data_IF_879142262049
#
_entry.id   IF_879142262049
#
_cell.length_a   1.000
_cell.length_b   1.000
_cell.length_c   1.000
_cell.angle_alpha   90.00
_cell.angle_beta   90.00
_cell.angle_gamma   90.00
#
_symmetry.space_group_name_H-M   'P 1'
#
loop_
_entity.id
_entity.type
_entity.pdbx_description
1 polymer ?
#
# COMPACT_ATOMS: atom_id res chain seq x y z
N UNK A 1 5.35 -15.25 -6.03
CA UNK A 1 3.59 -14.97 -5.89
C UNK A 1 3.97 -13.61 -4.86
N UNK A 2 3.22 -12.76 -4.82
CA UNK A 2 2.91 -11.44 -3.39
C UNK A 2 2.06 -12.59 -2.85
N UNK A 3 1.77 -12.59 -0.95
CA UNK A 3 1.44 -12.83 -0.23
C UNK A 3 1.14 -11.83 1.14
N UNK A 4 -0.17 -12.02 1.49
CA UNK A 4 -0.05 -10.87 2.59
C UNK A 4 -0.68 -12.19 3.78
N UNK A 5 -0.20 -12.14 4.67
CA UNK A 5 -0.58 -12.88 6.14
C UNK A 5 -1.17 -11.38 7.06
N UNK A 6 -2.57 -11.39 7.59
CA UNK A 6 -3.11 -10.36 8.45
C UNK A 6 -3.70 -11.58 10.05
N UNK A 7 -3.09 -11.17 10.67
CA UNK A 7 -3.72 -11.52 12.25
C UNK A 7 -3.88 -10.34 12.88
N UNK A 8 -5.43 -10.07 13.33
CA UNK A 8 -5.97 -9.50 14.26
C UNK A 8 -6.54 -9.88 15.80
N UNK A 9 -5.30 -9.36 16.40
CA UNK A 9 -5.70 -9.76 18.05
C UNK A 9 -6.21 -8.45 18.82
N UNK A 10 -6.94 -7.87 18.76
CA UNK A 10 -7.63 -6.67 19.25
C UNK A 10 -8.31 -7.02 20.00
N UNK A 11 -8.71 -8.75 20.07
CA UNK A 11 -9.73 -8.76 21.27
C UNK A 11 -9.08 -10.31 22.18
N UNK A 12 -8.08 -10.37 21.18
CA UNK A 12 -7.38 -11.95 22.54
C UNK A 12 -6.54 -11.60 23.53
N UNK A 13 -6.64 -12.05 24.58
CA UNK A 13 -6.00 -11.44 26.28
C UNK A 13 -5.00 -11.65 26.53
N UNK A 14 -4.40 -12.84 25.52
CA UNK A 14 -2.93 -13.41 25.04
C UNK A 14 -1.93 -12.94 24.04
N UNK A 15 -2.35 -12.07 22.90
CA UNK A 15 -1.71 -11.53 22.14
C UNK A 15 -0.85 -10.33 22.51
N UNK A 16 0.37 -10.11 22.43
CA UNK A 16 1.49 -8.76 22.21
C UNK A 16 0.98 -7.94 21.23
N UNK A 17 0.27 -8.24 20.43
CA UNK A 17 -0.06 -7.36 19.32
C UNK A 17 -1.53 -7.19 19.14
N UNK A 18 -2.13 -6.11 18.68
CA UNK A 18 -3.80 -5.72 18.35
C UNK A 18 -3.57 -6.08 17.07
N UNK A 19 -2.44 -5.65 16.12
CA UNK A 19 -2.26 -6.25 14.48
C UNK A 19 -0.98 -6.90 13.87
N UNK A 20 -0.70 -7.83 13.45
CA UNK A 20 0.47 -8.56 13.09
C UNK A 20 0.01 -8.38 11.29
N UNK A 21 0.85 -7.52 10.27
CA UNK A 21 0.60 -7.71 8.92
C UNK A 21 1.91 -8.21 8.71
N UNK A 22 1.91 -9.27 7.73
CA UNK A 22 3.67 -9.89 6.67
C UNK A 22 2.82 -9.87 5.71
N UNK A 23 3.80 -8.68 4.89
CA UNK A 23 3.53 -8.76 3.45
C UNK A 23 4.96 -9.13 2.81
N UNK A 24 4.76 -10.07 1.46
CA UNK A 24 5.81 -10.94 0.94
C UNK A 24 5.64 -10.19 -0.62
N UNK A 25 6.10 -9.70 -1.08
CA UNK A 25 6.36 -9.27 -2.57
C UNK A 25 7.09 -10.23 -3.94
N UNK A 26 6.31 -10.63 -4.63
CA UNK A 26 7.43 -11.19 -5.51
C UNK A 26 7.69 -9.84 -6.67
N UNK A 27 8.66 -9.66 -6.99
CA UNK A 27 9.46 -8.65 -7.65
C UNK A 27 10.73 -8.88 -8.11
N UNK A 28 11.33 -8.44 -9.48
CA UNK A 28 12.46 -8.57 -10.02
C UNK A 28 13.65 -8.05 -8.50
N UNK A 29 14.43 -8.80 -8.41
CA UNK A 29 15.78 -8.38 -7.13
C UNK A 29 16.20 -8.00 -7.36
N UNK A 30 16.85 -6.59 -8.84
CA UNK A 30 17.63 -5.31 -9.32
C UNK A 30 16.80 -3.86 -8.59
N UNK A 31 15.42 -4.33 -9.00
CA UNK A 31 14.10 -3.01 -9.06
C UNK A 31 14.79 -2.08 -7.46
N UNK A 32 15.10 -1.02 -7.94
CA UNK A 32 15.46 0.06 -6.36
C UNK A 32 14.48 0.16 -5.81
N UNK A 33 14.61 0.41 -5.00
CA UNK A 33 13.53 0.17 -3.76
C UNK A 33 14.39 1.07 -2.54
N UNK A 34 13.50 2.23 -1.60
CA UNK A 34 13.89 2.55 -0.86
C UNK A 34 13.21 1.61 0.37
N UNK A 35 14.27 1.72 1.41
CA UNK A 35 13.96 0.70 2.80
C UNK A 35 13.04 1.71 2.87
N UNK A 36 11.87 0.73 4.10
CA UNK A 36 10.92 1.43 5.18
C UNK A 36 11.44 2.25 5.78
N UNK A 37 11.16 3.68 5.89
CA UNK A 37 11.71 4.77 6.70
C UNK A 37 10.22 6.10 6.18
N UNK A 38 10.31 6.71 7.75
CA UNK A 38 9.31 7.83 7.16
C UNK A 38 9.69 8.80 5.98
N UNK A 39 8.74 8.93 5.42
CA UNK A 39 9.05 9.86 4.25
C UNK A 39 9.59 11.51 5.01
N UNK A 40 10.19 11.62 3.12
CA UNK A 40 10.84 12.74 3.91
C UNK A 40 9.69 14.08 3.20
N UNK A 41 8.83 13.78 2.42
CA UNK A 41 7.98 14.99 2.42
C UNK A 41 6.50 14.95 3.24
N UNK A 42 6.89 13.69 4.36
CA UNK A 42 5.78 13.56 5.26
C UNK A 42 6.51 12.92 6.61
N UNK A 43 6.93 13.24 7.43
CA UNK A 43 7.33 12.38 8.44
C UNK A 43 5.96 11.60 8.98
N UNK A 44 5.12 11.60 8.94
CA UNK A 44 3.92 10.97 9.19
C UNK A 44 3.51 9.37 8.45
N UNK A 45 4.38 9.16 7.57
CA UNK A 45 3.53 8.04 6.99
C UNK A 45 5.06 7.57 7.11
N UNK A 46 5.03 6.30 6.98
CA UNK A 46 6.44 4.92 6.88
C UNK A 46 5.89 4.18 5.75
N UNK A 47 6.60 3.73 5.09
CA UNK A 47 6.99 2.74 4.01
C UNK A 47 8.16 3.01 3.10
N UNK A 48 8.16 1.66 2.59
CA UNK A 48 9.21 1.71 1.34
C UNK A 48 8.71 2.82 -0.29
N UNK A 49 9.34 3.03 -0.94
CA UNK A 49 9.48 4.34 -1.65
C UNK A 49 10.07 3.14 -3.15
N UNK A 50 9.01 3.16 -4.58
CA UNK A 50 9.94 2.49 -5.54
C UNK A 50 10.58 4.06 -6.12
N UNK A 51 11.76 3.22 -6.68
CA UNK A 51 13.23 4.02 -6.99
C UNK A 51 13.19 3.75 -8.75
N UNK A 52 12.84 2.81 -9.28
CA UNK A 52 12.11 2.47 -11.08
C UNK A 52 11.67 3.96 -11.54
N UNK A 53 12.48 4.23 -12.77
CA UNK A 53 12.11 4.55 -13.41
C UNK A 53 11.31 5.03 -13.75
N UNK A 54 10.02 5.94 -13.74
CA UNK A 54 8.97 6.81 -14.53
C UNK A 54 7.99 5.50 -12.99
N UNK A 55 7.95 4.99 -12.28
CA UNK A 55 7.41 4.61 -10.82
C UNK A 55 7.78 5.52 -9.64
N UNK A 56 8.56 6.38 -9.53
CA UNK A 56 9.39 7.35 -8.37
C UNK A 56 7.66 7.61 -7.98
N UNK A 57 8.13 7.70 -6.59
CA UNK A 57 7.28 8.20 -5.61
C UNK A 57 5.88 7.00 -5.12
N UNK A 58 6.18 6.22 -5.86
CA UNK A 58 4.97 5.34 -5.87
C UNK A 58 5.68 4.16 -4.24
N UNK A 59 4.59 3.45 -4.40
CA UNK A 59 5.11 2.37 -2.75
C UNK A 59 4.18 1.18 -2.60
N UNK A 60 4.45 0.25 -2.76
CA UNK A 60 3.92 -1.15 -2.32
C UNK A 60 2.71 -1.32 -0.98
N UNK A 61 3.53 -0.50 -0.34
CA UNK A 61 3.14 -0.69 1.41
C UNK A 61 3.63 0.41 2.13
N UNK A 62 2.07 1.27 2.85
CA UNK A 62 2.33 2.25 4.04
C UNK A 62 1.59 2.62 4.71
N UNK A 63 1.94 2.77 5.99
CA UNK A 63 1.21 3.05 7.09
C UNK A 63 1.25 4.90 8.12
N UNK A 64 0.41 5.51 7.43
CA UNK A 64 0.21 6.43 9.10
C UNK A 64 -0.39 6.13 9.78
N UNK A 65 0.04 6.43 11.35
CA UNK A 65 -0.45 5.91 12.62
C UNK A 65 -1.02 7.15 13.02
N UNK A 66 -0.89 8.24 12.94
CA UNK A 66 -1.24 9.32 13.23
C UNK A 66 -2.89 9.78 12.34
N UNK A 67 -2.81 9.11 11.09
CA UNK A 67 -3.95 9.26 9.84
C UNK A 67 -4.67 8.21 10.77
N UNK A 68 -4.30 6.86 10.80
CA UNK A 68 -5.18 5.52 10.95
C UNK A 68 -5.19 5.18 9.66
N UNK A 69 -4.43 5.13 8.73
CA UNK A 69 -3.78 4.90 7.68
C UNK A 69 -3.24 3.65 7.29
N UNK A 70 -3.78 2.38 6.64
CA UNK A 70 -2.48 1.96 5.91
C UNK A 70 -3.16 1.30 4.94
N UNK A 71 -2.25 0.87 3.93
CA UNK A 71 -2.35 0.63 2.75
C UNK A 71 -1.56 -0.01 1.81
N UNK A 72 -1.97 -0.99 1.18
CA UNK A 72 -0.68 -2.19 0.11
C UNK A 72 -1.62 -3.05 -0.83
N UNK A 73 -0.35 -3.23 -1.80
CA UNK A 73 -0.87 -3.37 -3.17
C UNK A 73 -0.13 -4.96 -3.15
N UNK A 74 -1.40 -5.77 -3.61
CA UNK A 74 -0.64 -7.40 -4.18
C UNK A 74 -1.30 -7.08 -5.79
N UNK A 75 -0.36 -8.24 -6.46
CA UNK A 75 0.22 -8.45 -7.47
C UNK A 75 -1.21 -9.41 -7.66
N UNK A 76 -2.41 -9.08 -8.95
CA UNK A 76 -2.81 -10.42 -9.31
C UNK A 76 -2.09 -10.60 -11.01
N UNK A 77 -1.72 -11.74 -11.15
CA UNK A 77 -1.53 -12.27 -12.06
C UNK A 77 -2.64 -12.56 -12.91
N UNK A 78 -1.91 -11.69 -14.32
CA UNK A 78 -2.99 -12.10 -16.04
C UNK A 78 -2.17 -11.02 -16.69
N UNK A 79 -3.19 -10.77 -17.70
CA UNK A 79 -2.59 -10.13 -19.04
C UNK A 79 -2.18 -8.63 -18.82
N UNK A 80 -0.19 -8.76 -18.70
CA UNK A 80 -0.07 -7.44 -19.00
C UNK A 80 -0.55 -6.40 -19.91
N UNK A 81 -1.08 -5.31 -19.65
CA UNK A 81 -1.34 -4.07 -20.61
C UNK A 81 0.11 -3.33 -20.92
N UNK A 82 0.42 -3.71 -22.20
CA UNK A 82 1.81 -2.75 -22.24
C UNK A 82 1.56 -1.34 -21.59
N UNK A 83 0.62 -0.64 -22.34
CA UNK A 83 0.69 0.96 -21.51
C UNK A 83 0.20 0.73 -19.96
N UNK A 84 0.25 0.17 -19.01
CA UNK A 84 0.04 0.13 -18.04
C UNK A 84 0.21 1.66 -16.99
N UNK A 85 -0.48 1.73 -16.55
CA UNK A 85 0.18 2.90 -15.37
C UNK A 85 0.59 2.44 -14.21
N UNK A 86 1.58 2.45 -13.09
CA UNK A 86 2.24 2.19 -12.38
C UNK A 86 0.69 2.46 -11.37
N UNK A 87 0.58 1.03 -10.34
CA UNK A 87 -0.52 0.95 -9.56
C UNK A 87 0.19 1.81 -8.06
N UNK A 88 1.54 1.37 -7.97
CA UNK A 88 2.18 2.39 -6.56
C UNK A 88 2.11 3.69 -6.01
N UNK A 89 1.26 4.48 -7.40
CA UNK A 89 0.86 5.78 -6.55
C UNK A 89 -0.59 5.57 -5.76
N UNK A 90 -1.20 4.51 -6.08
CA UNK A 90 -2.62 4.05 -5.65
C UNK A 90 -2.26 4.70 -3.81
N UNK A 91 -1.35 3.71 -3.39
CA UNK A 91 -1.53 3.31 -1.85
C UNK A 91 -0.42 5.30 -1.62
N UNK A 92 0.53 5.27 -2.40
CA UNK A 92 1.20 7.14 -1.53
C UNK A 92 -0.21 7.92 -1.67
N UNK A 93 -0.79 7.94 -2.93
CA UNK A 93 -1.98 9.29 -3.08
C UNK A 93 -2.91 8.62 -1.60
N UNK A 94 -3.13 7.50 -1.42
CA UNK A 94 -4.02 7.23 -0.43
C UNK A 94 -3.49 8.18 0.58
N UNK A 95 -2.33 7.60 1.39
CA UNK A 95 -1.66 8.39 2.69
C UNK A 95 -1.73 9.77 2.60
N UNK A 96 -1.75 10.38 1.57
CA UNK A 96 -1.66 11.90 1.16
C UNK A 96 -2.72 12.36 1.31
N UNK A 97 -4.03 11.68 1.19
CA UNK A 97 -5.15 12.07 1.08
C UNK A 97 -5.38 12.26 2.20
N UNK A 98 -6.82 13.26 2.09
CA UNK A 98 -7.95 13.12 3.79
C UNK A 98 -9.05 12.79 3.33
N UNK A 99 -9.51 11.67 2.44
CA UNK A 99 -10.61 11.00 1.68
C UNK A 99 -10.64 10.01 2.81
N UNK A 100 -11.91 9.69 3.31
CA UNK A 100 -12.37 8.38 3.35
C UNK A 100 -12.08 6.88 2.71
N UNK A 101 -12.15 5.95 3.14
CA UNK A 101 -11.10 5.13 2.41
C UNK A 101 -12.47 4.65 1.10
N UNK A 102 -13.87 4.39 1.68
CA UNK A 102 -14.73 4.02 0.60
C UNK A 102 -14.86 5.35 -0.67
N UNK A 103 -15.07 6.85 -0.16
CA UNK A 103 -14.74 8.18 -1.27
C UNK A 103 -13.25 7.52 -2.07
N UNK A 104 -12.18 7.26 -1.78
CA UNK A 104 -11.10 7.02 -2.37
C UNK A 104 -10.95 6.25 -3.31
N UNK A 105 -11.52 4.52 -2.79
CA UNK A 105 -11.49 3.70 -4.06
C UNK A 105 -12.39 4.21 -5.23
N UNK A 106 -13.88 5.35 -4.84
CA UNK A 106 -14.78 5.57 -5.84
C UNK A 106 -13.34 6.67 -6.58
N UNK A 107 -12.76 7.47 -6.11
CA UNK A 107 -11.74 8.46 -6.86
C UNK A 107 -10.61 7.70 -7.80
N UNK A 108 -10.53 6.25 -7.33
CA UNK A 108 -9.46 6.09 -8.10
C UNK A 108 -10.01 4.99 -9.16
N UNK A 109 -10.99 4.63 -9.48
CA UNK A 109 -11.45 4.24 -9.82
C UNK A 109 -11.36 3.38 -11.85
N UNK A 110 -11.25 4.99 -12.11
CA UNK A 110 -10.56 5.45 -13.77
C UNK A 110 -9.36 5.09 -13.49
N UNK A 111 -8.30 5.59 -12.52
CA UNK A 111 -6.85 4.90 -12.68
C UNK A 111 -6.75 3.57 -12.59
N UNK A 112 -7.44 2.83 -11.81
CA UNK A 112 -7.27 1.40 -11.34
C UNK A 112 -7.70 0.26 -12.86
N UNK A 113 -8.40 0.93 -13.54
CA UNK A 113 -8.86 0.58 -14.50
C UNK A 113 -7.58 0.86 -15.74
N UNK A 114 -6.37 1.40 -15.82
CA UNK A 114 -5.63 1.75 -16.69
C UNK A 114 -4.42 1.40 -16.07
N UNK A 115 -4.58 0.18 -15.15
CA UNK A 115 -3.12 -0.83 -14.17
C UNK A 115 -3.50 -1.54 -14.49
N UNK A 116 -2.73 -2.52 -14.69
CA UNK A 116 -2.39 -3.72 -14.61
C UNK A 116 -3.08 -4.76 -13.05
N UNK A 117 -3.98 -5.85 -13.39
CA UNK A 117 -4.54 -6.00 -12.34
C UNK A 117 -3.70 -6.37 -10.98
N UNK A 118 -4.59 -6.15 -10.10
CA UNK A 118 -4.69 -5.84 -8.27
C UNK A 118 -5.48 -6.10 -7.28
N UNK A 119 -4.81 -6.36 -6.05
CA UNK A 119 -6.00 -6.03 -5.16
C UNK A 119 -4.90 -4.58 -4.34
N UNK A 120 -6.06 -3.95 -3.93
CA UNK A 120 -5.58 -2.81 -2.75
C UNK A 120 -6.49 -3.44 -1.42
N UNK A 121 -5.33 -3.47 -0.57
CA UNK A 121 -5.76 -3.39 0.85
C UNK A 121 -5.42 -2.36 1.70
N UNK A 122 -6.36 -1.97 2.66
CA UNK A 122 -6.61 -1.14 3.58
C UNK A 122 -6.79 -1.43 4.57
N UNK A 123 -6.80 -1.26 5.49
CA UNK A 123 -7.11 -1.31 7.01
C UNK A 123 -6.81 0.13 7.39
N UNK A 124 -8.45 0.28 7.66
CA UNK A 124 -8.42 1.65 9.11
C UNK A 124 -8.94 1.17 10.16
N UNK A 125 -7.94 1.80 11.00
CA UNK A 125 -7.58 1.67 12.72
C UNK A 125 -8.94 2.22 13.36
N UNK A 126 -9.35 3.21 12.64
CA UNK A 126 -10.50 3.96 13.49
C UNK A 126 -9.89 5.31 14.39
N UNK A 127 -10.50 6.57 14.36
CA UNK A 127 -9.86 7.56 15.14
C UNK A 127 -9.65 6.97 17.22
N UNK A 128 -8.63 6.86 17.49
CA UNK A 128 -8.44 6.82 18.81
C UNK A 128 -9.68 7.74 19.78
#
# INVERSE_FOLDING_TARGET
MCIVFIYNGVNETESDYSLILISNRDEHFERPAQCMAPWNEDSNVYGGKDLEPGCEGGTWMAVSPTRGKLGLLLNLPGVKKESAKSRGRIVSDYMKSTMPLSEYVEFIHNYSMQCNEFLFLSVDFGTP
#
